data_IF_438851290759
#
_entry.id   IF_438851290759
#
_cell.length_a   1.000
_cell.length_b   1.000
_cell.length_c   1.000
_cell.angle_alpha   90.00
_cell.angle_beta   90.00
_cell.angle_gamma   90.00
#
_symmetry.space_group_name_H-M   'P 1'
#
loop_
_entity.id
_entity.type
_entity.pdbx_description
1 polymer ?
#
# COMPACT_ATOMS: atom_id res chain seq x y z
N UNK A 1 3.49 -0.18 -68.41
CA UNK A 1 2.24 0.61 -68.61
C UNK A 1 1.42 -0.34 -68.61
N UNK A 2 0.69 -0.50 -67.33
CA UNK A 2 0.87 0.04 -66.05
C UNK A 2 0.75 -1.55 -64.93
N UNK A 3 1.57 -1.44 -63.66
CA UNK A 3 1.55 -1.83 -62.50
C UNK A 3 0.03 -1.83 -62.17
N UNK A 4 -0.26 -3.29 -61.88
CA UNK A 4 -2.01 -3.23 -61.11
C UNK A 4 -1.22 -3.37 -59.64
N UNK A 5 -1.47 -2.35 -58.92
CA UNK A 5 -1.38 -1.74 -57.30
C UNK A 5 -2.62 -2.77 -56.59
N UNK A 6 -1.89 -3.91 -56.22
CA UNK A 6 -3.08 -5.01 -55.34
C UNK A 6 -3.36 -3.89 -54.18
N UNK A 7 -4.19 -3.53 -53.87
CA UNK A 7 -5.39 -2.91 -53.24
C UNK A 7 -5.43 -3.64 -52.07
N UNK A 8 -5.25 -3.86 -51.12
CA UNK A 8 -5.51 -4.80 -49.76
C UNK A 8 -7.33 -4.31 -49.44
N UNK A 9 -7.75 -5.98 -49.52
CA UNK A 9 -9.23 -6.00 -49.28
C UNK A 9 -9.56 -5.50 -47.91
N UNK A 10 -10.67 -4.82 -47.42
CA UNK A 10 -10.64 -4.87 -45.73
C UNK A 10 -10.67 -6.36 -45.30
N UNK A 11 -11.05 -7.33 -46.13
CA UNK A 11 -10.82 -8.83 -44.87
C UNK A 11 -9.55 -8.93 -44.70
N UNK A 12 -8.66 -8.34 -44.87
CA UNK A 12 -7.16 -8.63 -44.64
C UNK A 12 -6.82 -8.13 -43.66
N UNK A 13 -7.46 -7.15 -43.18
CA UNK A 13 -7.18 -6.27 -41.50
C UNK A 13 -7.78 -7.12 -39.99
N UNK A 14 -8.78 -7.74 -40.29
CA UNK A 14 -9.76 -8.50 -39.18
C UNK A 14 -8.87 -9.68 -38.90
N UNK A 15 -7.59 -10.00 -39.41
CA UNK A 15 -7.13 -11.38 -39.70
C UNK A 15 -5.28 -11.48 -38.56
N UNK A 16 -4.65 -10.02 -38.61
CA UNK A 16 -3.96 -9.25 -37.90
C UNK A 16 -4.53 -9.12 -36.73
N UNK A 17 -5.86 -8.71 -35.91
CA UNK A 17 -5.57 -8.21 -34.89
C UNK A 17 -6.02 -9.45 -33.80
N UNK A 18 -6.84 -10.49 -34.55
CA UNK A 18 -6.61 -11.65 -33.65
C UNK A 18 -5.50 -12.34 -33.01
N UNK A 19 -4.67 -12.34 -33.51
CA UNK A 19 -3.18 -13.83 -33.70
C UNK A 19 -2.83 -13.05 -32.01
N UNK A 20 -2.37 -11.84 -31.49
CA UNK A 20 -1.39 -10.90 -30.43
C UNK A 20 -2.40 -11.49 -29.23
N UNK A 21 -3.24 -12.00 -28.95
CA UNK A 21 -4.19 -12.57 -27.94
C UNK A 21 -3.82 -13.80 -27.81
N UNK A 22 -3.48 -14.96 -28.36
CA UNK A 22 -3.28 -16.75 -28.64
C UNK A 22 -2.56 -16.61 -27.44
N UNK A 23 -3.28 -17.82 -27.14
CA UNK A 23 -2.39 -18.45 -25.58
C UNK A 23 -1.36 -19.02 -25.74
N UNK A 24 -0.68 -19.16 -27.13
CA UNK A 24 1.00 -19.86 -27.40
C UNK A 24 1.61 -18.40 -27.01
N UNK A 25 1.20 -17.41 -27.95
CA UNK A 25 2.28 -16.09 -27.69
C UNK A 25 2.67 -15.77 -25.95
N UNK A 26 1.41 -15.80 -25.28
CA UNK A 26 1.40 -15.48 -24.02
C UNK A 26 2.56 -16.75 -22.94
N UNK A 27 2.42 -17.82 -23.55
CA UNK A 27 3.58 -19.27 -23.57
C UNK A 27 4.69 -18.54 -24.03
N UNK A 28 4.78 -18.85 -25.09
CA UNK A 28 6.49 -18.08 -25.48
C UNK A 28 7.28 -16.54 -24.86
N UNK A 29 5.98 -15.60 -24.54
CA UNK A 29 6.40 -14.66 -23.87
C UNK A 29 6.98 -14.96 -22.26
N UNK A 30 5.86 -16.11 -21.80
CA UNK A 30 6.69 -16.68 -20.91
C UNK A 30 7.46 -17.65 -20.47
N UNK A 31 8.08 -18.14 -21.15
CA UNK A 31 9.32 -19.21 -21.75
C UNK A 31 10.65 -18.00 -21.58
N UNK A 32 10.41 -16.88 -22.31
CA UNK A 32 11.32 -16.26 -22.74
C UNK A 32 11.73 -15.21 -21.34
N UNK A 33 10.82 -15.00 -20.90
CA UNK A 33 10.85 -14.22 -19.49
C UNK A 33 10.97 -14.98 -18.35
N UNK A 34 10.67 -16.37 -18.27
CA UNK A 34 11.64 -17.30 -17.35
C UNK A 34 13.09 -18.09 -17.78
N UNK A 35 13.38 -17.18 -18.80
CA UNK A 35 15.29 -17.42 -18.93
C UNK A 35 15.70 -16.21 -18.56
N UNK A 36 15.00 -15.26 -18.38
CA UNK A 36 15.47 -13.88 -17.49
C UNK A 36 15.81 -13.58 -16.64
N UNK A 37 16.58 -13.54 -15.84
CA UNK A 37 17.02 -13.60 -13.93
C UNK A 37 16.57 -12.11 -13.59
N UNK A 38 16.52 -11.22 -14.42
CA UNK A 38 16.39 -9.40 -13.89
C UNK A 38 14.59 -9.39 -14.02
N UNK A 39 14.10 -10.07 -15.33
CA UNK A 39 12.33 -10.09 -15.65
C UNK A 39 11.49 -10.89 -14.36
N UNK A 40 12.50 -11.91 -13.80
CA UNK A 40 11.73 -12.95 -12.97
C UNK A 40 12.05 -12.11 -11.38
N UNK A 41 13.28 -11.11 -10.82
CA UNK A 41 12.95 -10.16 -9.93
C UNK A 41 11.78 -9.47 -9.51
N UNK A 42 11.74 -8.79 -10.99
CA UNK A 42 10.52 -7.97 -10.74
C UNK A 42 9.02 -8.73 -11.24
N UNK A 43 8.84 -9.71 -11.48
CA UNK A 43 7.73 -10.23 -11.33
C UNK A 43 7.37 -10.86 -9.88
N UNK A 44 8.54 -11.01 -9.16
CA UNK A 44 8.57 -11.73 -7.77
C UNK A 44 8.20 -10.52 -6.43
N UNK A 45 8.84 -8.91 -7.25
CA UNK A 45 8.37 -7.70 -6.39
C UNK A 45 6.94 -7.73 -6.58
N UNK A 46 6.44 -7.89 -8.31
CA UNK A 46 4.99 -7.49 -8.60
C UNK A 46 4.08 -8.23 -7.61
N UNK A 47 4.31 -9.50 -7.64
CA UNK A 47 3.43 -10.73 -7.06
C UNK A 47 3.32 -10.00 -5.28
N UNK A 48 4.72 -10.30 -4.71
CA UNK A 48 4.70 -9.36 -3.37
C UNK A 48 4.25 -8.05 -2.85
N UNK A 49 4.05 -7.66 -4.26
CA UNK A 49 2.98 -5.55 -4.07
C UNK A 49 2.09 -6.49 -4.03
N UNK A 50 1.41 -7.57 -5.27
CA UNK A 50 0.20 -7.65 -4.93
C UNK A 50 -0.52 -8.55 -3.14
N UNK A 51 0.12 -8.66 -3.10
CA UNK A 51 0.50 -9.74 -1.22
C UNK A 51 1.14 -9.01 -0.52
N UNK A 52 1.45 -7.46 -0.32
CA UNK A 52 2.20 -6.88 0.39
C UNK A 52 1.47 -6.87 1.82
N UNK A 53 2.82 -7.25 2.28
CA UNK A 53 2.83 -6.89 4.05
C UNK A 53 3.14 -5.71 4.20
N UNK A 54 3.38 -5.21 5.94
CA UNK A 54 3.77 -4.35 6.65
C UNK A 54 4.26 -4.80 7.85
N UNK A 55 5.43 -4.74 8.54
CA UNK A 55 5.10 -4.57 9.72
C UNK A 55 6.02 -3.73 10.37
N UNK A 56 5.64 -3.16 11.78
CA UNK A 56 6.09 -2.68 12.39
C UNK A 56 6.59 -2.93 13.76
N UNK A 57 8.10 -2.57 13.46
CA UNK A 57 8.76 -2.83 15.20
C UNK A 57 9.33 -1.94 16.26
N UNK A 58 8.60 -1.51 17.16
CA UNK A 58 8.42 -0.98 18.32
C UNK A 58 10.22 -1.42 18.96
N UNK A 59 11.22 -0.72 18.86
CA UNK A 59 12.57 -1.24 19.33
C UNK A 59 13.21 -0.03 20.50
N UNK A 60 12.63 1.46 20.83
CA UNK A 60 12.33 1.76 22.17
C UNK A 60 11.56 2.83 22.05
N UNK A 61 10.88 3.03 22.83
CA UNK A 61 10.92 1.98 24.47
C UNK A 61 10.42 0.60 24.30
N UNK A 62 11.04 -0.16 25.21
CA UNK A 62 10.62 -2.01 25.61
C UNK A 62 9.29 -1.80 25.72
N UNK A 63 8.64 -2.45 24.61
CA UNK A 63 6.84 -2.83 25.18
C UNK A 63 7.82 -4.35 25.72
N UNK A 64 6.38 -4.94 26.48
CA UNK A 64 5.97 -6.07 26.68
C UNK A 64 5.26 -6.80 25.98
N UNK A 65 5.30 -8.08 25.41
CA UNK A 65 5.62 -8.87 24.33
C UNK A 65 4.03 -9.89 24.69
N UNK A 66 3.20 -9.71 23.49
CA UNK A 66 2.07 -10.28 24.07
C UNK A 66 2.27 -11.88 22.56
N UNK A 67 1.73 -12.85 23.46
CA UNK A 67 1.98 -14.04 22.83
C UNK A 67 0.60 -14.96 23.38
N UNK A 68 -0.10 -15.43 22.47
CA UNK A 68 -0.34 -15.05 21.05
C UNK A 68 -1.18 -13.85 20.55
N UNK A 69 -0.09 -13.33 20.04
CA UNK A 69 -0.52 -11.79 19.32
C UNK A 69 -2.19 -11.31 19.29
N UNK A 70 -2.70 -10.76 19.53
CA UNK A 70 -3.84 -9.85 19.16
C UNK A 70 -4.46 -10.03 18.16
N UNK A 71 -5.48 -10.56 17.34
CA UNK A 71 -6.28 -10.10 16.29
C UNK A 71 -7.21 -9.20 16.21
N UNK A 72 -6.43 -7.64 16.08
CA UNK A 72 -7.48 -6.43 15.82
C UNK A 72 -8.12 -6.72 14.55
N UNK A 73 -9.64 -6.48 14.52
CA UNK A 73 -10.47 -6.51 13.31
C UNK A 73 -10.63 -5.13 13.04
N UNK A 74 -11.27 -4.61 11.96
CA UNK A 74 -11.94 -3.24 11.93
C UNK A 74 -12.90 -3.48 12.70
N UNK A 75 -12.80 -1.98 12.94
CA UNK A 75 -14.06 -1.14 14.39
C UNK A 75 -15.16 -1.26 13.52
N UNK A 76 -16.45 -0.74 14.01
CA UNK A 76 -17.64 -0.40 13.88
C UNK A 76 -17.19 1.33 14.25
N UNK A 77 -17.95 2.19 12.89
CA UNK A 77 -17.28 3.97 13.08
C UNK A 77 -18.80 4.16 13.88
N UNK A 78 -18.51 4.49 14.52
CA UNK A 78 -19.50 5.40 15.58
C UNK A 78 -20.74 5.93 14.79
N UNK A 79 -21.73 5.85 15.43
CA UNK A 79 -22.88 6.54 14.35
C UNK A 79 -23.26 6.09 13.04
N UNK A 80 -22.52 4.86 12.71
CA UNK A 80 -23.08 4.43 11.15
C UNK A 80 -23.12 2.76 11.19
N UNK A 81 -23.88 2.06 10.28
CA UNK A 81 -23.44 0.65 10.16
C UNK A 81 -22.23 -0.01 9.33
N UNK A 82 -21.22 0.77 9.18
CA UNK A 82 -20.03 0.62 8.60
C UNK A 82 -18.64 0.49 9.55
N UNK A 83 -17.55 -0.71 8.83
CA UNK A 83 -16.76 -0.73 9.54
C UNK A 83 -15.52 0.07 8.98
N UNK A 84 -14.35 0.48 9.88
CA UNK A 84 -12.90 0.97 9.24
C UNK A 84 -12.63 0.59 7.83
N UNK A 85 -12.06 1.13 6.90
CA UNK A 85 -11.56 0.61 5.93
C UNK A 85 -10.30 -0.02 6.12
N UNK A 86 -10.09 -1.43 6.83
CA UNK A 86 -8.60 -1.48 7.11
C UNK A 86 -8.41 -3.26 7.00
N UNK A 87 -7.15 -4.01 7.09
CA UNK A 87 -7.20 -4.99 7.33
C UNK A 87 -7.03 -5.53 8.64
N UNK A 88 -7.35 -6.47 9.10
CA UNK A 88 -7.08 -7.05 10.66
C UNK A 88 -5.23 -6.61 10.77
N UNK A 89 -5.36 -6.14 11.72
CA UNK A 89 -3.69 -5.87 12.49
C UNK A 89 -3.37 -6.95 13.48
N UNK A 90 -2.06 -7.64 13.46
CA UNK A 90 -1.60 -8.62 14.30
C UNK A 90 -0.99 -7.77 15.26
N UNK A 91 -0.92 -7.85 16.68
CA UNK A 91 -0.17 -7.34 17.16
C UNK A 91 0.17 -8.37 18.58
N UNK A 92 1.47 -7.92 19.07
CA UNK A 92 2.20 -8.94 19.50
C UNK A 92 2.69 -8.10 20.96
N UNK A 93 2.14 -6.52 20.73
CA UNK A 93 2.83 -5.63 21.96
C UNK A 93 4.07 -4.72 21.32
N UNK A 94 5.53 -5.52 21.34
CA UNK A 94 6.05 -4.60 20.34
C UNK A 94 6.63 -4.48 19.10
N UNK A 95 5.62 -5.45 18.10
CA UNK A 95 5.31 -5.64 16.97
C UNK A 95 3.84 -5.68 16.41
N UNK A 96 3.28 -4.47 15.69
CA UNK A 96 2.73 -4.63 15.20
C UNK A 96 2.51 -5.37 13.43
N UNK A 97 1.49 -6.07 12.74
CA UNK A 97 1.66 -6.53 11.98
C UNK A 97 0.40 -6.47 10.54
N UNK A 98 0.37 -6.60 9.39
CA UNK A 98 -0.65 -6.97 8.99
C UNK A 98 -0.05 -7.23 7.08
N UNK A 99 -0.89 -7.47 6.34
CA UNK A 99 -1.15 -8.12 5.24
C UNK A 99 -2.53 -7.89 4.31
N UNK A 100 -1.63 -7.76 3.24
CA UNK A 100 -3.34 -8.36 2.01
C UNK A 100 -4.07 -9.41 2.11
N UNK A 101 -3.79 -10.58 2.91
CA UNK A 101 -3.60 -11.82 2.52
C UNK A 101 -5.33 -11.43 2.18
N UNK A 102 -6.31 -11.25 2.98
CA UNK A 102 -8.28 -11.24 2.65
C UNK A 102 -8.37 -11.52 1.33
N UNK A 103 -7.33 -10.66 0.65
CA UNK A 103 -7.56 -9.99 -0.88
C UNK A 103 -6.33 -9.80 -1.96
N UNK A 104 -5.38 -10.98 -1.12
CA UNK A 104 -4.39 -10.90 -2.07
C UNK A 104 -4.44 -11.48 -3.72
N UNK A 105 -5.37 -12.48 -4.03
CA UNK A 105 -5.71 -12.36 -5.09
C UNK A 105 -6.54 -11.46 -6.07
N UNK A 106 -6.95 -10.12 -5.38
CA UNK A 106 -7.76 -9.83 -5.85
C UNK A 106 -7.85 -7.93 -5.63
N UNK A 107 -7.23 -8.14 -4.51
CA UNK A 107 -6.53 -6.25 -4.52
C UNK A 107 -5.35 -5.74 -5.87
N UNK A 108 -4.84 -6.63 -6.46
CA UNK A 108 -3.57 -6.50 -7.67
C UNK A 108 -2.80 -5.34 -6.51
N UNK A 109 -2.19 -4.18 -7.77
CA UNK A 109 -1.41 -3.48 -7.29
C UNK A 109 -1.86 -2.42 -6.29
N UNK A 110 -3.70 -2.10 -5.77
CA UNK A 110 -4.35 -1.43 -5.10
C UNK A 110 -3.93 -1.12 -3.45
N UNK A 111 -3.35 -0.24 -3.00
CA UNK A 111 -2.48 -0.24 -1.54
C UNK A 111 -3.31 1.13 -0.42
N UNK A 112 -4.61 1.34 -1.20
CA UNK A 112 -5.48 2.45 -0.54
C UNK A 112 -5.59 1.21 0.88
N UNK A 113 -6.48 0.16 0.94
CA UNK A 113 -6.89 -0.61 2.12
C UNK A 113 -5.80 -0.48 3.02
N UNK A 114 -4.72 -1.15 2.46
CA UNK A 114 -3.14 -1.40 3.23
C UNK A 114 -2.79 -0.11 3.65
N UNK A 115 -2.75 1.15 3.19
CA UNK A 115 -2.28 2.61 3.73
C UNK A 115 -3.16 3.24 5.06
N UNK A 116 -4.35 2.65 4.70
CA UNK A 116 -5.89 2.62 5.73
C UNK A 116 -5.25 1.98 6.78
N UNK A 117 -4.56 0.86 6.99
CA UNK A 117 -4.45 0.05 8.24
C UNK A 117 -2.69 0.52 8.86
N UNK A 118 -1.82 1.04 7.73
CA UNK A 118 -0.98 1.41 8.26
C UNK A 118 -0.98 2.88 8.92
N UNK A 119 -2.00 3.50 8.71
CA UNK A 119 -2.50 4.95 9.38
C UNK A 119 -3.08 4.34 10.91
N UNK A 120 -3.62 3.33 10.83
CA UNK A 120 -4.70 2.56 12.21
C UNK A 120 -3.41 2.30 12.90
N UNK A 121 -2.21 1.68 12.44
CA UNK A 121 -1.37 1.06 13.11
C UNK A 121 -0.08 2.26 13.59
N UNK A 122 -0.16 3.49 13.10
CA UNK A 122 0.72 4.40 13.63
C UNK A 122 -0.17 4.84 14.93
N UNK A 123 -1.03 4.79 14.38
CA UNK A 123 -2.41 6.01 15.60
C UNK A 123 -2.21 4.93 16.70
N UNK A 124 -2.32 3.42 16.77
CA UNK A 124 -2.16 2.81 17.92
C UNK A 124 -0.98 2.51 18.77
N UNK A 125 0.64 2.66 17.81
CA UNK A 125 1.59 3.69 18.07
C UNK A 125 1.62 4.69 19.24
N UNK A 126 1.11 5.45 18.96
CA UNK A 126 1.11 7.00 19.41
C UNK A 126 0.19 6.94 20.44
N UNK A 127 -0.83 5.99 20.54
CA UNK A 127 -1.40 5.77 21.61
C UNK A 127 -0.94 5.03 22.71
N UNK A 128 0.36 3.97 22.22
CA UNK A 128 0.44 3.13 23.24
C UNK A 128 1.70 4.25 23.63
N UNK A 129 2.41 4.96 23.33
CA UNK A 129 3.59 5.81 23.83
C UNK A 129 2.68 7.11 24.60
N UNK A 130 1.51 7.46 24.64
CA UNK A 130 0.88 8.12 25.63
C UNK A 130 0.12 7.35 26.94
N UNK A 131 -0.03 6.16 26.65
CA UNK A 131 -1.00 5.74 27.37
C UNK A 131 0.82 5.15 28.67
N UNK A 132 1.70 4.85 27.99
CA UNK A 132 3.04 4.51 28.29
C UNK A 132 3.75 5.79 28.77
N UNK A 133 3.36 6.87 29.08
CA UNK A 133 3.76 7.92 29.53
C UNK A 133 4.94 8.99 29.10
N UNK A 134 5.07 8.22 27.66
CA UNK A 134 6.21 8.82 27.13
C UNK A 134 5.94 9.73 26.48
N UNK A 135 7.02 11.16 26.23
CA UNK A 135 6.63 12.28 26.26
C UNK A 135 7.30 12.54 24.73
N UNK A 136 6.56 13.59 24.02
CA UNK A 136 6.63 13.96 22.66
C UNK A 136 8.46 14.04 22.08
N UNK A 137 8.94 14.75 22.75
CA UNK A 137 10.45 15.14 22.86
C UNK A 137 11.03 13.70 23.15
N UNK A 138 10.79 12.82 23.74
CA UNK A 138 11.61 11.79 23.59
C UNK A 138 11.77 10.77 22.60
N UNK A 139 12.82 10.32 22.36
CA UNK A 139 13.60 9.60 20.70
C UNK A 139 12.69 8.33 21.22
N UNK A 140 12.15 7.98 20.26
CA UNK A 140 11.21 6.58 20.25
C UNK A 140 11.76 5.65 18.51
N UNK A 141 12.68 4.91 18.90
CA UNK A 141 12.93 4.17 17.90
C UNK A 141 12.06 3.22 17.52
N UNK A 142 11.56 2.82 16.14
CA UNK A 142 11.00 2.00 15.22
C UNK A 142 11.56 0.96 13.90
N UNK A 143 11.48 0.28 13.69
CA UNK A 143 11.89 -0.60 12.82
C UNK A 143 10.85 -1.00 11.70
N UNK A 144 10.94 -1.12 10.31
CA UNK A 144 10.03 -1.49 9.20
C UNK A 144 10.26 -2.92 8.63
N UNK A 145 9.56 -3.74 8.74
CA UNK A 145 9.22 -4.56 7.65
C UNK A 145 8.50 -5.02 6.73
N UNK A 146 8.05 -5.87 5.63
CA UNK A 146 7.29 -6.36 4.39
C UNK A 146 7.72 -5.33 3.27
N UNK A 147 6.66 -5.27 2.40
CA UNK A 147 7.16 -4.82 1.35
C UNK A 147 7.61 -3.14 1.40
N UNK A 148 8.39 -2.56 0.52
CA UNK A 148 9.13 -1.16 -0.02
C UNK A 148 7.99 0.04 -0.06
N UNK A 149 6.81 -0.53 -0.39
CA UNK A 149 5.75 0.60 -0.65
C UNK A 149 5.05 0.97 0.33
N UNK A 150 4.60 -0.26 1.02
CA UNK A 150 4.34 0.18 2.68
C UNK A 150 4.81 0.88 3.50
N UNK A 151 6.34 0.77 3.71
CA UNK A 151 7.94 1.11 4.36
C UNK A 151 7.00 3.16 3.72
N UNK A 152 7.53 2.62 3.18
CA UNK A 152 7.41 4.69 2.45
C UNK A 152 6.09 5.01 2.54
N UNK A 153 5.12 4.89 2.59
CA UNK A 153 3.72 5.04 3.34
C UNK A 153 4.06 4.99 4.78
N UNK A 154 4.06 4.40 5.47
CA UNK A 154 4.54 4.28 7.06
C UNK A 154 5.62 5.52 7.39
N UNK A 155 6.63 5.70 6.56
CA UNK A 155 7.99 6.69 6.66
C UNK A 155 7.23 7.84 6.46
N UNK A 156 6.70 8.28 5.75
CA UNK A 156 5.59 9.55 5.48
C UNK A 156 4.87 10.17 6.66
N UNK A 157 4.47 8.58 6.96
CA UNK A 157 3.08 9.13 8.17
C UNK A 157 3.89 8.89 9.30
N UNK A 158 5.05 8.75 9.58
CA UNK A 158 5.73 8.91 10.79
C UNK A 158 6.44 10.05 11.19
N UNK A 159 7.12 10.64 10.08
CA UNK A 159 7.45 12.17 9.86
C UNK A 159 6.53 13.12 9.62
N UNK A 160 5.10 13.47 9.87
CA UNK A 160 4.11 13.95 10.30
C UNK A 160 3.88 13.44 11.48
N UNK A 161 4.30 12.93 12.44
CA UNK A 161 3.86 13.03 13.78
C UNK A 161 4.50 14.11 14.74
N UNK A 162 3.86 14.22 15.76
CA UNK A 162 4.38 15.35 16.96
C UNK A 162 5.38 14.97 17.84
N UNK A 163 5.56 13.32 17.86
CA UNK A 163 5.99 12.49 18.74
C UNK A 163 8.12 12.45 17.77
N UNK A 164 8.96 12.56 18.34
CA UNK A 164 10.38 12.51 18.39
C UNK A 164 10.56 10.59 17.78
N UNK A 165 9.98 10.57 17.00
CA UNK A 165 9.77 8.71 15.75
C UNK A 165 11.03 9.17 15.04
N UNK A 166 12.05 7.72 15.35
CA UNK A 166 13.04 7.86 14.28
C UNK A 166 12.64 6.19 13.56
N UNK A 167 12.96 6.23 12.58
CA UNK A 167 12.86 4.66 11.71
C UNK A 167 14.40 4.56 11.25
N UNK A 168 14.79 3.43 12.01
CA UNK A 168 16.20 2.43 12.32
C UNK A 168 16.78 2.31 10.81
N UNK A 169 16.15 1.39 10.05
CA UNK A 169 15.96 0.66 9.33
C UNK A 169 15.89 0.99 7.61
N UNK A 170 15.37 1.63 7.52
CA UNK A 170 14.68 2.38 6.35
C UNK A 170 15.41 3.84 5.51
N UNK A 171 16.00 4.16 4.76
CA UNK A 171 15.83 4.90 3.74
C UNK A 171 15.26 5.22 2.93
N UNK A 172 14.40 6.41 2.68
CA UNK A 172 13.79 6.80 1.77
C UNK A 172 14.23 7.12 0.30
N UNK A 173 15.53 7.30 0.48
CA UNK A 173 16.26 7.45 -0.62
C UNK A 173 16.09 8.49 -1.91
N UNK A 174 16.04 8.85 -2.95
CA UNK A 174 15.87 9.03 -4.31
C UNK A 174 14.49 9.39 -4.71
N UNK A 175 13.48 8.66 -3.68
CA UNK A 175 12.24 8.20 -4.02
C UNK A 175 11.18 9.74 -2.95
N UNK A 176 12.09 9.75 -1.53
CA UNK A 176 11.99 10.21 -0.50
C UNK A 176 12.23 11.69 -1.05
N UNK A 177 13.14 12.53 -1.79
CA UNK A 177 13.56 13.92 -2.26
C UNK A 177 12.26 13.98 -3.34
N UNK A 178 12.32 13.18 -4.17
CA UNK A 178 10.84 13.13 -5.32
C UNK A 178 10.15 13.29 -4.59
N UNK A 179 9.69 13.05 -3.48
CA UNK A 179 8.31 12.80 -2.53
C UNK A 179 8.37 14.56 -2.63
N UNK A 180 9.50 14.56 -1.79
CA UNK A 180 9.31 16.08 -1.04
C UNK A 180 8.83 17.01 -2.07
N UNK A 181 9.91 17.05 -3.40
CA UNK A 181 9.50 18.14 -4.58
C UNK A 181 8.24 18.06 -4.96
N UNK A 182 7.80 16.39 -5.51
CA UNK A 182 5.61 16.86 -5.92
C UNK A 182 4.67 17.05 -4.85
N UNK A 183 5.09 17.02 -3.62
CA UNK A 183 4.42 17.57 -2.11
C UNK A 183 4.65 19.01 -2.59
N UNK A 184 5.48 19.66 -2.21
CA UNK A 184 5.84 21.40 -2.81
C UNK A 184 5.41 21.48 -3.99
N UNK A 185 5.03 20.75 -5.17
CA UNK A 185 4.69 21.29 -6.58
C UNK A 185 3.24 21.84 -6.50
N UNK A 186 2.74 20.30 -5.46
CA UNK A 186 0.89 20.37 -5.66
C UNK A 186 0.47 20.98 -4.59
N UNK A 187 0.94 21.93 -3.61
CA UNK A 187 0.86 22.19 -1.98
C UNK A 187 -0.35 23.45 -2.61
N UNK A 188 0.06 24.53 -3.76
CA UNK A 188 -0.88 25.54 -3.87
C UNK A 188 -2.35 25.25 -4.60
N UNK A 189 -2.46 23.72 -5.16
CA UNK A 189 -3.67 23.41 -5.62
C UNK A 189 -4.20 22.46 -4.74
N UNK A 190 -3.71 21.55 -3.77
CA UNK A 190 -4.02 20.27 -2.93
C UNK A 190 -3.76 20.33 -1.46
N UNK A 191 -3.45 21.48 -1.12
CA UNK A 191 -2.60 21.29 0.17
C UNK A 191 -1.07 20.14 0.57
N UNK A 192 -1.15 20.88 1.60
CA UNK A 192 0.10 19.68 2.03
C UNK A 192 -0.58 18.47 2.63
N UNK A 193 0.21 17.08 3.15
CA UNK A 193 -0.22 16.21 3.79
C UNK A 193 -0.35 16.57 4.88
N UNK A 194 -2.05 15.94 6.00
CA UNK A 194 -2.10 16.24 6.96
C UNK A 194 -1.08 15.81 8.44
N UNK A 195 -0.54 16.25 9.55
CA UNK A 195 -0.45 15.58 9.99
C UNK A 195 -0.75 14.27 10.50
N UNK A 196 0.19 13.72 11.11
CA UNK A 196 -0.34 11.86 12.15
C UNK A 196 -0.61 11.99 13.26
N UNK A 197 -1.19 11.20 13.94
CA UNK A 197 -2.00 10.29 12.97
C UNK A 197 -3.14 10.34 12.51
N UNK A 198 -3.86 9.94 11.29
CA UNK A 198 -4.63 9.76 10.24
C UNK A 198 -5.77 9.38 10.70
N UNK A 199 -7.04 10.08 11.23
CA UNK A 199 -8.43 9.47 10.97
C UNK A 199 -9.01 8.59 9.65
N UNK A 200 -8.60 9.01 8.69
CA UNK A 200 -8.99 8.54 7.51
C UNK A 200 -9.98 7.51 7.25
N UNK A 201 -9.15 6.43 8.08
CA UNK A 201 -9.46 4.83 7.94
C UNK A 201 -10.98 4.81 8.89
N UNK A 202 -11.41 6.33 9.23
CA UNK A 202 -12.75 6.23 10.21
C UNK A 202 -13.84 6.75 8.91
N UNK A 203 -13.91 7.20 7.98
CA UNK A 203 -14.85 7.99 7.25
C UNK A 203 -15.46 6.79 6.22
N UNK A 204 -16.91 7.01 6.07
CA UNK A 204 -18.03 5.75 5.90
C UNK A 204 -17.62 6.17 4.39
N UNK A 205 -17.40 4.76 3.81
CA UNK A 205 -17.81 4.50 2.41
C UNK A 205 -18.85 3.87 1.93
N UNK A 206 -20.29 4.50 2.20
CA UNK A 206 -21.16 4.80 1.74
C UNK A 206 -21.32 5.72 0.24
N UNK A 207 -20.78 5.43 -0.97
CA UNK A 207 -21.39 6.61 -1.64
C UNK A 207 -22.62 6.38 -1.47
N UNK A 208 -23.73 7.63 -1.32
CA UNK A 208 -24.45 8.09 -1.53
C UNK A 208 -25.41 6.75 -2.99
N UNK A 209 -26.15 6.35 -2.42
CA UNK A 209 -26.72 5.39 -3.57
C UNK A 209 -27.19 5.96 -4.79
N UNK A 210 -26.80 5.80 -6.10
CA UNK A 210 -27.14 6.01 -7.25
C UNK A 210 -28.21 4.59 -7.38
N UNK A 211 -28.95 4.79 -6.17
CA UNK A 211 -29.97 3.46 -6.69
C UNK A 211 -30.83 4.79 -7.92
N UNK A 212 -31.30 3.47 -8.85
CA UNK A 212 -32.24 4.15 -10.10
C UNK A 212 -33.69 4.33 -9.09
N UNK A 213 -33.50 6.10 -9.45
CA UNK A 213 -34.92 6.85 -9.09
C UNK A 213 -36.10 6.08 -9.49
N UNK A 214 -36.67 5.39 -8.83
CA UNK A 214 -38.44 4.71 -8.84
C UNK A 214 -39.36 6.47 -9.44
#
# INVERSE_FOLDING_TARGET
MADESDIPTEENFELLDNNENSIDFRKLQMEEDLNDPITLVERVYQIWWHWADFELYIVSPTLDIISPPIVLKPERIPGTDEYEFVYPILDAGSKLSTSKSEEMLSAGMSMYKLYMTIEKMIYILVERLKEGGIDKETEVQVAFGGHLLPQRKAFESIINLPYNVVVTNFDPGAWGERYLQIVKQNADKYGYPSESPRDTYRQPHKNPSSGPKR
#
